data_IF_357436516929
#
_entry.id   IF_357436516929
#
_cell.length_a   1.000
_cell.length_b   1.000
_cell.length_c   1.000
_cell.angle_alpha   90.00
_cell.angle_beta   90.00
_cell.angle_gamma   90.00
#
_symmetry.space_group_name_H-M   'P 1'
#
loop_
_entity.id
_entity.type
_entity.pdbx_description
1 polymer ?
#
# COMPACT_ATOMS: atom_id res chain seq x y z
N UNK A 1 18.94 52.64 53.12
CA UNK A 1 19.20 52.50 51.70
C UNK A 1 19.42 51.13 51.10
N UNK A 2 20.66 50.66 51.84
CA UNK A 2 21.10 49.51 51.91
C UNK A 2 20.39 48.05 52.33
N UNK A 3 19.84 48.63 53.68
CA UNK A 3 19.34 47.39 54.33
C UNK A 3 17.72 46.88 53.55
N UNK A 4 17.10 47.80 52.87
CA UNK A 4 15.95 47.31 52.30
C UNK A 4 16.04 46.57 50.52
N UNK A 5 17.76 46.77 50.27
CA UNK A 5 18.06 45.88 49.30
C UNK A 5 18.33 44.82 49.62
N UNK A 6 18.65 44.38 50.97
CA UNK A 6 19.28 42.97 51.26
C UNK A 6 18.11 42.20 51.51
N UNK A 7 16.76 42.79 52.46
CA UNK A 7 15.38 42.06 52.60
C UNK A 7 14.98 41.89 51.54
N UNK A 8 15.18 42.50 49.94
CA UNK A 8 14.34 42.18 48.84
C UNK A 8 15.09 40.73 48.01
N UNK A 9 16.40 41.08 48.80
CA UNK A 9 17.32 39.92 47.88
C UNK A 9 17.19 38.81 48.66
N UNK A 10 16.93 38.55 50.09
CA UNK A 10 16.95 37.14 51.22
C UNK A 10 15.37 36.80 50.47
N UNK A 11 13.62 38.04 50.15
CA UNK A 11 12.85 36.92 49.85
C UNK A 11 12.98 36.45 48.17
N UNK A 12 13.50 37.17 47.36
CA UNK A 12 13.89 36.18 46.37
C UNK A 12 14.27 35.15 46.27
N UNK A 13 15.47 34.76 47.18
CA UNK A 13 16.02 33.64 47.11
C UNK A 13 15.08 32.53 47.80
N UNK A 14 14.30 33.09 48.18
CA UNK A 14 13.44 32.06 49.69
C UNK A 14 12.54 31.78 48.24
N UNK A 15 11.66 32.22 47.89
CA UNK A 15 11.08 32.07 46.90
C UNK A 15 11.24 31.87 45.88
N UNK A 16 12.64 31.57 45.27
CA UNK A 16 13.15 30.74 44.18
C UNK A 16 13.52 29.24 44.96
N UNK A 17 13.80 29.12 46.22
CA UNK A 17 14.22 27.38 46.77
C UNK A 17 12.82 26.91 46.95
N UNK A 18 11.68 27.77 46.96
CA UNK A 18 9.82 27.54 47.02
C UNK A 18 10.02 26.88 46.00
N UNK A 19 9.97 27.32 44.67
CA UNK A 19 9.68 27.13 43.50
C UNK A 19 10.66 25.60 43.14
N UNK A 20 11.84 25.60 43.34
CA UNK A 20 12.63 24.37 43.20
C UNK A 20 12.16 23.32 44.16
N UNK A 21 11.16 23.23 45.35
CA UNK A 21 11.06 22.14 46.15
C UNK A 21 9.81 21.80 45.85
N UNK A 22 8.95 23.07 44.85
CA UNK A 22 7.79 22.59 44.53
C UNK A 22 8.00 21.27 42.92
N UNK A 23 9.04 21.43 42.57
CA UNK A 23 8.89 20.57 41.03
C UNK A 23 8.48 19.12 41.26
N UNK A 24 7.28 18.70 41.11
CA UNK A 24 7.28 17.05 40.68
C UNK A 24 8.36 16.62 40.01
N UNK A 25 9.15 15.82 40.32
CA UNK A 25 10.11 15.21 38.94
C UNK A 25 8.97 13.81 38.21
N UNK A 26 8.18 14.59 37.30
CA UNK A 26 7.61 14.19 36.22
C UNK A 26 8.83 12.66 36.46
N UNK A 27 7.60 11.58 36.46
CA UNK A 27 8.12 10.12 36.37
C UNK A 27 7.97 9.69 34.14
N UNK A 28 8.59 9.20 33.91
CA UNK A 28 8.57 9.38 31.94
C UNK A 28 7.18 8.35 32.29
N UNK A 29 5.92 8.47 31.15
CA UNK A 29 5.10 7.69 31.29
C UNK A 29 5.60 6.48 30.93
N UNK A 30 5.27 5.72 31.07
CA UNK A 30 5.05 3.97 30.68
C UNK A 30 5.30 3.51 29.26
N UNK A 31 4.45 4.23 28.66
CA UNK A 31 4.66 4.05 26.86
C UNK A 31 6.12 5.01 26.38
N UNK A 32 6.46 5.71 27.11
CA UNK A 32 8.08 6.24 26.30
C UNK A 32 9.35 5.53 27.06
N UNK A 33 8.61 4.52 28.10
CA UNK A 33 9.63 4.21 28.46
C UNK A 33 9.75 2.81 27.36
N UNK A 34 8.73 2.05 27.30
CA UNK A 34 8.38 0.77 26.24
C UNK A 34 9.02 1.19 25.32
N UNK A 35 9.14 2.26 24.29
CA UNK A 35 9.83 2.40 22.92
C UNK A 35 10.91 2.15 22.83
N UNK A 36 12.26 2.76 24.10
CA UNK A 36 13.34 2.20 23.84
C UNK A 36 13.51 0.60 24.04
N UNK A 37 12.49 0.09 24.25
CA UNK A 37 12.54 -1.70 24.56
C UNK A 37 12.15 -2.17 23.48
N UNK A 38 11.32 -1.29 22.72
CA UNK A 38 11.04 -1.68 21.12
C UNK A 38 11.51 -1.68 20.04
N UNK A 39 13.21 -0.68 20.34
CA UNK A 39 13.83 -0.17 19.30
C UNK A 39 14.25 -1.56 18.53
N UNK A 40 14.29 -1.80 17.38
CA UNK A 40 14.69 -3.16 17.09
C UNK A 40 16.49 -3.00 17.23
N UNK A 41 17.31 -3.08 18.00
CA UNK A 41 18.95 -3.33 17.76
C UNK A 41 19.87 -3.89 17.54
N UNK A 42 18.92 -5.19 16.86
CA UNK A 42 20.07 -6.60 16.28
C UNK A 42 20.77 -6.08 14.54
N UNK A 43 20.12 -5.12 14.48
CA UNK A 43 20.92 -4.82 12.97
C UNK A 43 21.24 -3.04 13.37
N UNK A 44 21.23 -2.46 14.59
CA UNK A 44 21.41 -0.59 14.65
C UNK A 44 23.21 -0.51 14.05
N UNK A 45 24.02 -1.33 14.06
CA UNK A 45 25.11 -1.34 13.27
C UNK A 45 25.55 -1.69 12.24
N UNK A 46 24.33 -2.50 11.62
CA UNK A 46 25.08 -3.16 10.66
C UNK A 46 25.14 -2.44 9.44
N UNK A 47 26.06 -2.92 8.16
CA UNK A 47 26.26 -1.92 6.71
C UNK A 47 24.57 -2.57 6.11
N UNK A 48 24.25 -1.12 5.41
CA UNK A 48 23.03 -1.60 4.86
C UNK A 48 23.14 -2.16 3.69
N UNK A 49 22.92 -3.70 3.50
CA UNK A 49 23.25 -4.30 1.91
C UNK A 49 22.07 -3.43 1.14
N UNK A 50 22.98 -2.97 0.21
CA UNK A 50 22.28 -2.07 -1.39
C UNK A 50 21.95 -3.27 -2.18
N UNK A 51 22.67 -4.35 -2.50
CA UNK A 51 21.66 -5.37 -3.51
C UNK A 51 20.35 -6.15 -3.91
N UNK A 52 20.33 -5.85 -4.92
CA UNK A 52 19.16 -6.80 -4.73
C UNK A 52 19.02 -8.36 -3.83
N UNK A 53 18.13 -8.49 -3.23
CA UNK A 53 18.01 -10.29 -2.88
C UNK A 53 18.14 -10.95 -3.93
N UNK A 54 18.89 -12.04 -3.77
CA UNK A 54 19.03 -12.88 -4.81
C UNK A 54 17.33 -14.00 -4.89
N UNK A 55 16.15 -13.25 -5.08
CA UNK A 55 15.03 -13.73 -4.97
C UNK A 55 14.37 -12.77 -6.25
N UNK A 56 12.96 -13.70 -6.51
CA UNK A 56 11.86 -13.08 -7.31
C UNK A 56 10.87 -13.52 -6.90
N UNK A 57 10.07 -12.02 -7.21
CA UNK A 57 8.27 -12.26 -6.65
C UNK A 57 7.70 -13.30 -7.94
N UNK A 58 6.71 -13.92 -7.87
CA UNK A 58 5.43 -13.89 -8.52
C UNK A 58 4.33 -14.14 -8.28
N UNK A 59 3.61 -13.65 -9.08
CA UNK A 59 2.21 -13.47 -8.38
C UNK A 59 1.27 -14.58 -8.17
N UNK A 60 1.09 -15.10 -6.87
CA UNK A 60 0.15 -16.64 -7.02
C UNK A 60 -1.03 -16.27 -7.20
N UNK A 61 -1.58 -15.63 -6.50
CA UNK A 61 -3.35 -15.45 -6.71
C UNK A 61 -3.27 -13.47 -6.21
N UNK A 62 -5.01 -13.48 -6.97
CA UNK A 62 -5.47 -12.13 -6.58
C UNK A 62 -6.83 -12.98 -5.90
N UNK A 63 -6.86 -11.66 -4.65
CA UNK A 63 -7.84 -11.71 -3.95
C UNK A 63 -9.14 -10.36 -4.09
N UNK A 64 -10.24 -10.74 -4.47
CA UNK A 64 -11.22 -9.51 -4.05
C UNK A 64 -11.76 -9.25 -5.72
N UNK A 65 -12.99 -8.67 -5.79
CA UNK A 65 -13.30 -8.22 -7.11
C UNK A 65 -14.18 -6.97 -6.86
N UNK A 66 -13.64 -6.10 -7.94
CA UNK A 66 -14.08 -4.91 -8.14
C UNK A 66 -15.34 -4.34 -8.68
N UNK A 67 -16.61 -4.43 -7.78
CA UNK A 67 -17.99 -4.74 -8.08
C UNK A 67 -19.05 -3.40 -7.62
N UNK A 68 -18.28 -2.54 -7.15
CA UNK A 68 -18.83 -1.57 -6.43
C UNK A 68 -19.08 -0.25 -7.07
N UNK A 69 -18.00 0.17 -8.21
CA UNK A 69 -17.58 1.29 -8.94
C UNK A 69 -18.21 1.03 -10.08
N UNK A 70 -18.01 0.08 -10.68
CA UNK A 70 -17.97 -0.89 -12.14
C UNK A 70 -19.04 -1.60 -12.23
N UNK A 71 -19.58 -2.19 -13.52
CA UNK A 71 -20.76 -2.40 -14.28
C UNK A 71 -20.25 -3.65 -15.75
N UNK A 72 -20.88 -4.78 -15.79
CA UNK A 72 -20.16 -5.54 -16.50
C UNK A 72 -19.13 -5.74 -17.09
N UNK A 73 -18.57 -6.01 -15.80
CA UNK A 73 -17.38 -6.04 -15.88
C UNK A 73 -16.56 -7.52 -15.68
N UNK A 74 -17.48 -8.81 -16.03
CA UNK A 74 -17.63 -10.07 -15.45
C UNK A 74 -18.40 -10.74 -16.35
N UNK A 75 -17.90 -11.92 -16.66
CA UNK A 75 -17.96 -12.88 -17.86
C UNK A 75 -17.88 -14.30 -17.88
N UNK A 76 -18.08 -15.34 -18.58
CA UNK A 76 -17.50 -16.78 -18.76
C UNK A 76 -17.17 -16.90 -20.38
N UNK A 77 -16.10 -17.21 -20.00
CA UNK A 77 -15.15 -17.90 -21.39
C UNK A 77 -15.97 -19.32 -22.17
N UNK A 78 -15.89 -19.23 -23.26
CA UNK A 78 -16.11 -20.92 -23.99
C UNK A 78 -15.97 -22.05 -22.72
N UNK A 79 -14.68 -22.15 -22.35
CA UNK A 79 -14.24 -23.17 -21.30
C UNK A 79 -14.90 -22.78 -20.22
N UNK A 80 -15.78 -22.01 -19.73
CA UNK A 80 -16.36 -22.05 -18.44
C UNK A 80 -15.79 -21.57 -17.53
N UNK A 81 -14.39 -21.12 -17.91
CA UNK A 81 -13.67 -19.72 -16.98
C UNK A 81 -14.25 -18.50 -16.64
N UNK A 82 -14.38 -18.14 -15.48
CA UNK A 82 -14.74 -16.78 -15.30
C UNK A 82 -13.81 -15.64 -15.18
N UNK A 83 -13.80 -14.56 -16.16
CA UNK A 83 -13.35 -13.59 -16.45
C UNK A 83 -13.46 -12.26 -15.96
N UNK A 84 -12.95 -11.81 -15.18
CA UNK A 84 -13.01 -10.31 -14.59
C UNK A 84 -11.78 -9.35 -14.22
N UNK A 85 -11.76 -8.28 -13.99
CA UNK A 85 -11.35 -7.38 -13.33
C UNK A 85 -10.29 -7.22 -11.90
N UNK A 86 -8.89 -6.97 -11.71
CA UNK A 86 -9.13 -6.54 -10.36
C UNK A 86 -7.44 -5.57 -10.70
N UNK A 87 -7.83 -4.39 -10.17
CA UNK A 87 -6.92 -3.65 -10.28
C UNK A 87 -6.88 -3.04 -12.10
N UNK A 88 -4.85 -3.65 -12.37
CA UNK A 88 -4.64 -3.10 -13.53
C UNK A 88 -4.59 -4.58 -14.34
N UNK A 89 -5.15 -6.00 -13.68
CA UNK A 89 -5.21 -7.59 -14.13
C UNK A 89 -6.55 -7.57 -14.66
N UNK A 90 -6.52 -8.69 -15.96
CA UNK A 90 -7.51 -9.26 -16.25
C UNK A 90 -7.48 -10.56 -15.27
N UNK A 91 -7.96 -11.37 -14.76
CA UNK A 91 -8.37 -12.26 -13.99
C UNK A 91 -8.95 -13.64 -14.86
N UNK A 92 -8.35 -14.47 -15.33
CA UNK A 92 -9.22 -16.12 -15.69
C UNK A 92 -8.91 -17.06 -14.85
N UNK A 93 -10.38 -17.14 -14.34
CA UNK A 93 -10.42 -18.24 -12.94
C UNK A 93 -11.32 -19.61 -12.97
N UNK A 94 -10.17 -20.51 -13.68
CA UNK A 94 -10.82 -21.78 -12.95
C UNK A 94 -11.47 -22.21 -12.09
N UNK A 95 -12.67 -22.37 -12.02
CA UNK A 95 -13.15 -22.95 -10.45
C UNK A 95 -12.95 -24.87 -10.90
N UNK A 96 -12.45 -25.25 -11.85
CA UNK A 96 -12.33 -26.84 -11.89
C UNK A 96 -11.25 -27.33 -11.54
N UNK A 97 -10.25 -26.12 -11.46
CA UNK A 97 -9.03 -26.86 -11.73
C UNK A 97 -8.58 -25.93 -10.36
N UNK A 98 -9.06 -25.12 -9.77
CA UNK A 98 -8.95 -23.85 -8.54
C UNK A 98 -7.59 -22.85 -9.31
N UNK A 99 -7.36 -22.54 -10.39
CA UNK A 99 -6.56 -21.95 -10.80
C UNK A 99 -6.45 -20.49 -11.09
N UNK A 100 -5.52 -19.55 -11.31
CA UNK A 100 -5.94 -18.18 -12.01
C UNK A 100 -4.98 -18.51 -12.99
N UNK A 101 -5.38 -17.82 -14.09
CA UNK A 101 -4.54 -17.15 -15.34
C UNK A 101 -4.06 -15.76 -14.98
N UNK A 102 -3.59 -15.15 -15.88
CA UNK A 102 -3.93 -13.36 -15.86
C UNK A 102 -3.08 -12.95 -16.78
N UNK A 103 -3.62 -11.62 -17.58
CA UNK A 103 -3.52 -10.64 -18.41
C UNK A 103 -3.02 -9.91 -17.50
N UNK A 104 -1.44 -9.03 -17.56
CA UNK A 104 -0.89 -8.10 -16.92
C UNK A 104 0.00 -6.96 -17.85
N UNK A 105 -0.53 -6.78 -19.14
CA UNK A 105 0.01 -5.79 -20.01
C UNK A 105 -0.83 -4.53 -19.82
N UNK A 106 -1.97 -4.34 -19.20
CA UNK A 106 -2.61 -3.28 -18.67
C UNK A 106 -1.64 -2.01 -17.98
N UNK A 107 -1.59 -0.70 -18.10
CA UNK A 107 -0.89 -0.10 -17.31
C UNK A 107 -1.11 0.59 -16.41
N UNK A 108 -2.40 0.43 -16.04
CA UNK A 108 -3.34 1.02 -15.02
C UNK A 108 -4.65 0.29 -15.01
N UNK A 109 -5.45 0.48 -14.08
CA UNK A 109 -6.69 0.09 -13.62
C UNK A 109 -7.71 -0.85 -14.82
N UNK A 110 -8.12 -1.62 -14.77
CA UNK A 110 -8.90 -2.05 -15.94
C UNK A 110 -10.53 -2.15 -15.52
N UNK A 111 -10.73 -1.28 -16.20
CA UNK A 111 -12.44 -0.16 -15.30
C UNK A 111 -13.56 -1.28 -16.63
N UNK A 112 -13.15 -1.57 -17.33
CA UNK A 112 -14.17 -2.48 -18.21
C UNK A 112 -13.80 -3.80 -18.90
N UNK A 113 -14.87 -4.63 -19.57
CA UNK A 113 -13.85 -5.78 -20.01
C UNK A 113 -15.23 -6.69 -20.99
N UNK A 114 -14.73 -6.83 -22.25
CA UNK A 114 -16.43 -7.68 -22.23
C UNK A 114 -15.74 -8.98 -23.43
N UNK A 115 -16.38 -9.87 -23.44
CA UNK A 115 -16.00 -11.12 -23.64
C UNK A 115 -16.77 -12.00 -25.16
N UNK A 116 -16.12 -12.42 -26.09
CA UNK A 116 -16.74 -13.07 -27.60
C UNK A 116 -16.22 -14.22 -27.93
N UNK A 117 -16.46 -15.28 -27.75
CA UNK A 117 -15.97 -16.10 -28.13
C UNK A 117 -14.44 -16.76 -26.85
N UNK A 118 -13.49 -16.57 -27.64
CA UNK A 118 -12.26 -16.89 -26.88
C UNK A 118 -11.44 -15.53 -27.06
N UNK A 119 -12.06 -14.27 -27.29
CA UNK A 119 -11.27 -12.85 -27.45
C UNK A 119 -11.91 -12.40 -26.27
N UNK A 120 -11.42 -11.37 -25.52
CA UNK A 120 -11.50 -10.76 -24.82
C UNK A 120 -11.02 -9.21 -25.04
N UNK A 121 -12.12 -8.37 -24.85
CA UNK A 121 -11.36 -6.68 -25.17
C UNK A 121 -11.35 -6.28 -23.92
N UNK A 122 -10.50 -5.69 -23.01
CA UNK A 122 -10.50 -4.63 -22.07
C UNK A 122 -9.91 -3.52 -22.19
N UNK A 123 -10.74 -2.64 -21.26
CA UNK A 123 -10.26 -1.28 -21.49
C UNK A 123 -9.45 -0.62 -20.00
N UNK A 124 -8.30 0.02 -19.75
CA UNK A 124 -7.97 0.91 -18.66
C UNK A 124 -7.84 1.91 -18.88
N UNK A 125 -7.88 2.63 -17.33
CA UNK A 125 -7.65 4.19 -17.48
C UNK A 125 -7.06 5.06 -17.80
N UNK A 126 -6.03 4.85 -18.59
CA UNK A 126 -4.92 5.39 -19.82
C UNK A 126 -6.08 5.68 -21.18
N UNK A 127 -7.08 4.77 -21.09
CA UNK A 127 -7.72 4.98 -22.57
C UNK A 127 -7.14 3.93 -23.02
N UNK A 128 -6.71 2.76 -22.87
CA UNK A 128 -6.02 1.74 -23.52
C UNK A 128 -6.96 0.74 -23.66
N UNK A 129 -6.88 0.25 -24.88
CA UNK A 129 -8.44 -0.89 -25.04
C UNK A 129 -6.94 -1.73 -25.95
N UNK A 130 -7.48 -3.58 -25.26
CA UNK A 130 -6.51 -4.43 -25.80
C UNK A 130 -7.27 -5.76 -25.99
N UNK A 131 -7.58 -6.15 -26.70
CA UNK A 131 -8.22 -7.18 -27.30
C UNK A 131 -6.68 -8.61 -27.01
N UNK A 132 -7.38 -9.27 -26.15
CA UNK A 132 -6.60 -10.76 -26.29
C UNK A 132 -7.16 -11.79 -25.87
N UNK A 133 -6.64 -13.07 -25.99
CA UNK A 133 -6.70 -14.41 -26.14
C UNK A 133 -7.23 -14.94 -24.96
N UNK A 134 -8.23 -15.22 -24.25
CA UNK A 134 -8.93 -15.78 -22.94
C UNK A 134 -7.70 -17.49 -22.68
N UNK A 135 -7.66 -17.87 -23.97
CA UNK A 135 -6.78 -19.33 -23.69
C UNK A 135 -5.39 -19.47 -23.67
N UNK A 136 -4.67 -18.26 -24.50
CA UNK A 136 -3.26 -18.13 -23.84
C UNK A 136 -2.93 -16.63 -23.38
N UNK A 137 -3.90 -15.91 -22.67
CA UNK A 137 -3.60 -14.42 -22.08
C UNK A 137 -2.49 -13.66 -23.10
N UNK A 138 -2.38 -13.98 -24.54
CA UNK A 138 -1.59 -12.65 -25.25
C UNK A 138 -2.39 -12.44 -25.92
N UNK A 139 -1.34 -10.79 -26.36
CA UNK A 139 -2.46 -9.76 -27.09
C UNK A 139 -2.57 -10.24 -28.17
N UNK A 140 -3.65 -10.14 -28.82
CA UNK A 140 -4.37 -9.62 -30.13
C UNK A 140 -4.17 -8.51 -30.94
N UNK A 141 -4.53 -7.19 -30.45
CA UNK A 141 -4.38 -5.94 -30.92
C UNK A 141 -4.48 -5.01 -29.72
N UNK A 142 -3.43 -3.94 -29.63
CA UNK A 142 -3.80 -2.55 -28.59
C UNK A 142 -3.76 -1.48 -29.70
N UNK A 143 -4.82 -0.66 -28.74
CA UNK A 143 -5.46 1.11 -29.65
C UNK A 143 -4.79 1.58 -28.04
N UNK A 144 -4.01 2.82 -28.50
CA UNK A 144 -4.05 3.81 -27.54
C UNK A 144 -4.38 4.89 -27.96
N UNK A 145 -5.48 6.01 -27.18
CA UNK A 145 -5.55 6.93 -27.44
C UNK A 145 -4.42 8.00 -27.82
N UNK A 146 -4.05 8.80 -28.82
CA UNK A 146 -2.94 8.95 -28.98
C UNK A 146 -3.49 10.52 -29.07
N UNK A 147 -3.05 11.35 -27.80
CA UNK A 147 -3.29 12.79 -27.96
C UNK A 147 -2.84 13.48 -29.35
N UNK A 148 -2.86 14.33 -30.00
CA UNK A 148 -1.84 15.02 -31.11
C UNK A 148 -2.29 15.97 -30.62
#
# INVERSE_FOLDING_TARGET
HAAALESITAVAKSVQKQMEVGKVKQVPELWTVAQSALTPTALANSKLETALPDANLSLEWVHGYRGEDCRSNIGYAPSGEIIYPAARLAIIYSQLEHTQRYMTLHTDDVLCLTIQGHVVASGDATGCIMCWSSSTCEPISMSRYAHQ
#
